data_IF_913460796981
#
_entry.id   IF_913460796981
#
_cell.length_a   1.000
_cell.length_b   1.000
_cell.length_c   1.000
_cell.angle_alpha   90.00
_cell.angle_beta   90.00
_cell.angle_gamma   90.00
#
_symmetry.space_group_name_H-M   'P 1'
#
loop_
_entity.id
_entity.type
_entity.pdbx_description
1 polymer ?
#
# COMPACT_ATOMS: atom_id res chain seq x y z
N UNK A 1 -6.91 -16.40 25.27
CA UNK A 1 -6.70 -17.11 23.49
C UNK A 1 -7.43 -16.54 22.54
N UNK A 2 -7.59 -16.88 21.44
CA UNK A 2 -7.77 -16.56 20.52
C UNK A 2 -8.94 -17.53 19.89
N UNK A 3 -10.41 -17.16 19.33
CA UNK A 3 -11.17 -18.49 18.48
C UNK A 3 -10.95 -18.17 16.88
N UNK A 4 -10.64 -19.05 16.50
CA UNK A 4 -10.42 -19.03 15.07
C UNK A 4 -11.24 -20.12 13.91
N UNK A 5 -11.66 -19.89 12.59
CA UNK A 5 -12.63 -20.70 11.86
C UNK A 5 -11.50 -21.83 11.24
N UNK A 6 -11.48 -23.19 11.74
CA UNK A 6 -10.81 -24.06 10.95
C UNK A 6 -10.87 -24.15 9.02
N UNK A 7 -10.30 -24.97 8.71
CA UNK A 7 -10.63 -25.15 7.31
C UNK A 7 -11.60 -25.74 6.76
N UNK A 8 -12.12 -26.40 7.91
CA UNK A 8 -13.51 -27.02 7.70
C UNK A 8 -14.88 -26.48 8.10
N UNK A 9 -14.70 -24.91 8.44
CA UNK A 9 -15.80 -24.23 8.82
C UNK A 9 -15.58 -24.20 10.29
N UNK A 10 -15.17 -25.29 11.28
CA UNK A 10 -15.19 -25.47 12.79
C UNK A 10 -14.57 -24.25 13.83
N UNK A 11 -15.58 -23.66 14.25
CA UNK A 11 -14.96 -22.35 15.07
C UNK A 11 -14.30 -23.53 16.32
N UNK A 12 -12.71 -23.26 16.34
CA UNK A 12 -11.95 -23.38 17.47
C UNK A 12 -11.65 -22.37 18.57
N UNK A 13 -11.30 -23.52 19.52
CA UNK A 13 -10.36 -21.88 20.66
C UNK A 13 -9.23 -22.54 20.78
N UNK A 14 -7.85 -21.78 20.57
CA UNK A 14 -6.48 -21.48 20.87
C UNK A 14 -6.38 -20.97 22.09
N UNK A 15 -6.08 -21.46 23.26
CA UNK A 15 -5.84 -20.90 24.73
C UNK A 15 -4.21 -20.76 24.61
N UNK A 16 -4.03 -18.94 25.30
CA UNK A 16 -2.80 -18.20 25.48
C UNK A 16 -3.02 -17.41 26.66
N UNK A 17 -2.05 -17.12 27.22
CA UNK A 17 -1.36 -16.41 28.47
C UNK A 17 -1.19 -14.64 27.79
N UNK A 18 -1.20 -15.13 26.56
CA UNK A 18 -0.75 -13.41 25.96
C UNK A 18 -0.71 -14.04 24.29
N UNK A 19 -1.97 -12.79 23.92
CA UNK A 19 -2.42 -12.77 22.61
C UNK A 19 -1.81 -10.99 22.42
N UNK A 20 -0.60 -11.26 21.19
CA UNK A 20 -0.63 -9.85 20.38
C UNK A 20 -1.01 -10.11 18.66
N UNK A 21 -1.76 -8.96 19.11
CA UNK A 21 -2.62 -8.84 17.74
C UNK A 21 -1.72 -7.80 16.72
N UNK A 22 -0.96 -8.21 15.75
CA UNK A 22 -0.93 -7.61 14.72
C UNK A 22 -1.29 -6.94 13.22
N UNK A 23 -2.55 -7.17 13.60
CA UNK A 23 -3.72 -6.93 12.17
C UNK A 23 -4.01 -4.94 12.35
N UNK A 24 -4.68 -4.48 11.29
CA UNK A 24 -5.03 -3.35 11.75
C UNK A 24 -5.67 -3.00 13.11
N UNK A 25 -5.50 -1.89 13.18
CA UNK A 25 -5.89 -1.38 14.66
C UNK A 25 -7.24 -1.05 15.07
N UNK A 26 -7.94 -0.86 13.38
CA UNK A 26 -9.51 -0.67 13.47
C UNK A 26 -10.25 -1.85 13.20
N UNK A 27 -9.78 -2.92 13.06
CA UNK A 27 -10.07 -4.43 12.37
C UNK A 27 -9.89 -4.73 14.08
N UNK A 28 -8.88 -4.86 14.37
CA UNK A 28 -8.72 -5.37 16.10
C UNK A 28 -9.84 -5.08 16.94
N UNK A 29 -9.96 -3.62 16.84
CA UNK A 29 -10.98 -3.39 18.11
C UNK A 29 -12.00 -3.57 17.95
N UNK A 30 -12.78 -3.17 16.60
CA UNK A 30 -14.14 -2.71 16.32
C UNK A 30 -14.60 -4.16 15.90
N UNK A 31 -13.71 -5.39 15.43
CA UNK A 31 -14.44 -6.66 14.67
C UNK A 31 -13.65 -7.57 15.43
N UNK A 32 -12.62 -7.48 16.12
CA UNK A 32 -12.08 -9.31 17.03
C UNK A 32 -12.27 -8.76 18.46
N UNK A 33 -12.64 -7.58 18.98
CA UNK A 33 -12.92 -7.96 20.56
C UNK A 33 -14.25 -7.26 21.10
N UNK A 34 -14.62 -7.97 22.00
CA UNK A 34 -16.15 -7.39 22.81
C UNK A 34 -16.37 -6.13 22.58
N UNK A 35 -17.07 -5.46 23.04
CA UNK A 35 -17.67 -3.57 23.07
C UNK A 35 -16.95 -3.31 24.14
N UNK A 36 -17.58 -3.81 25.31
CA UNK A 36 -17.13 -3.73 26.72
C UNK A 36 -15.18 -3.35 26.89
N UNK A 37 -14.62 -4.62 25.85
CA UNK A 37 -13.10 -4.44 25.93
C UNK A 37 -12.57 -3.65 24.43
N UNK A 38 -13.15 -2.76 24.23
CA UNK A 38 -12.55 -1.85 23.07
C UNK A 38 -12.70 -0.52 23.71
N UNK A 39 -10.74 -0.72 23.49
CA UNK A 39 -10.44 1.00 23.44
C UNK A 39 -11.07 2.28 22.71
N UNK A 40 -10.94 1.66 21.56
CA UNK A 40 -11.16 3.05 19.86
C UNK A 40 -12.39 2.22 19.30
N UNK A 41 -13.50 2.25 19.70
CA UNK A 41 -14.93 2.44 18.90
C UNK A 41 -15.39 2.74 17.87
N UNK A 42 -16.31 2.39 17.20
CA UNK A 42 -16.23 2.96 15.62
C UNK A 42 -16.72 4.26 15.77
N UNK A 43 -17.19 4.86 17.03
CA UNK A 43 -17.39 6.38 17.20
C UNK A 43 -15.88 6.74 17.45
N UNK A 44 -14.80 6.32 17.73
CA UNK A 44 -13.57 7.28 17.64
C UNK A 44 -13.14 7.34 16.31
N UNK A 45 -13.32 6.28 15.62
CA UNK A 45 -13.01 6.26 13.94
C UNK A 45 -13.62 7.17 13.03
N UNK A 46 -14.60 7.09 13.18
CA UNK A 46 -15.58 7.84 12.54
C UNK A 46 -15.22 9.35 12.20
N UNK A 47 -14.23 9.68 13.49
CA UNK A 47 -14.03 10.67 13.56
C UNK A 47 -12.31 11.03 13.06
N UNK A 48 -11.66 9.99 12.53
CA UNK A 48 -10.37 9.83 12.33
C UNK A 48 -10.52 10.42 10.62
N UNK A 49 -8.96 10.49 10.10
CA UNK A 49 -8.50 10.73 9.20
C UNK A 49 -7.93 9.64 8.18
N UNK A 50 -8.08 8.68 7.32
CA UNK A 50 -7.28 7.93 7.03
C UNK A 50 -5.74 8.48 6.51
N UNK A 51 -5.02 7.62 7.12
CA UNK A 51 -3.58 7.96 6.48
C UNK A 51 -3.88 7.77 4.49
N UNK A 52 -2.28 7.90 4.08
CA UNK A 52 -2.41 7.77 2.11
C UNK A 52 -2.20 5.92 2.25
N UNK A 53 -3.69 5.68 0.79
CA UNK A 53 -3.29 3.99 0.38
C UNK A 53 -2.08 4.44 -0.86
N UNK A 54 -1.99 3.20 -1.37
CA UNK A 54 -0.73 3.09 -2.43
C UNK A 54 -1.53 2.69 -3.79
N UNK A 55 -0.78 2.69 -4.88
CA UNK A 55 -0.98 1.64 -6.15
C UNK A 55 0.58 0.64 -6.11
N UNK A 56 0.66 -0.20 -5.62
CA UNK A 56 2.28 -1.13 -5.61
C UNK A 56 2.17 -1.75 -6.93
N UNK A 57 2.90 -2.00 -7.18
CA UNK A 57 3.60 -2.74 -8.37
C UNK A 57 4.75 -3.49 -8.54
N UNK A 58 4.47 -4.53 -8.85
CA UNK A 58 5.68 -5.31 -9.26
C UNK A 58 6.13 -5.79 -9.83
N UNK A 59 7.65 -5.89 -10.46
CA UNK A 59 7.48 -6.26 -11.87
C UNK A 59 8.71 -7.12 -11.87
N UNK A 60 9.17 -8.32 -12.75
CA UNK A 60 9.74 -8.80 -13.61
C UNK A 60 10.39 -8.36 -14.34
N UNK A 61 11.44 -8.26 -14.96
CA UNK A 61 12.40 -7.23 -15.84
C UNK A 61 13.69 -8.00 -16.43
N UNK A 62 13.37 -8.06 -17.85
CA UNK A 62 14.67 -8.74 -18.65
C UNK A 62 15.53 -7.78 -18.64
N UNK A 63 17.09 -8.60 -18.14
CA UNK A 63 17.92 -7.87 -18.16
C UNK A 63 18.36 -6.91 -16.94
N UNK A 64 19.79 -5.99 -16.94
CA UNK A 64 19.88 -4.74 -15.96
C UNK A 64 18.80 -3.80 -16.44
N UNK A 65 18.60 -2.98 -15.44
CA UNK A 65 18.51 -1.58 -15.31
C UNK A 65 19.24 -0.88 -14.48
N UNK A 66 20.58 -0.32 -15.05
CA UNK A 66 21.53 0.48 -14.82
C UNK A 66 21.15 1.91 -14.37
N UNK A 67 20.17 2.35 -14.78
CA UNK A 67 19.89 4.01 -14.53
C UNK A 67 18.74 3.93 -13.12
N UNK A 68 18.32 2.69 -12.50
CA UNK A 68 18.01 2.74 -11.07
C UNK A 68 18.65 1.77 -10.46
N UNK A 69 18.52 2.64 -9.37
CA UNK A 69 19.95 1.93 -7.88
C UNK A 69 18.68 1.58 -6.96
N UNK A 70 19.25 0.43 -5.95
CA UNK A 70 18.27 -0.38 -4.80
C UNK A 70 17.05 0.60 -4.23
N UNK A 71 17.43 1.82 -4.02
CA UNK A 71 15.99 2.67 -3.96
C UNK A 71 16.24 4.17 -4.42
N UNK A 72 15.39 4.06 -5.68
CA UNK A 72 15.14 5.21 -6.38
C UNK A 72 13.98 6.18 -6.01
N UNK A 73 14.04 7.44 -5.88
CA UNK A 73 12.84 8.23 -5.43
C UNK A 73 13.07 9.39 -6.50
N UNK A 74 11.53 9.54 -7.17
CA UNK A 74 11.26 10.29 -7.99
C UNK A 74 9.91 11.44 -7.78
N UNK A 75 10.66 12.69 -7.27
CA UNK A 75 9.86 13.85 -7.06
C UNK A 75 8.99 14.81 -7.75
N UNK A 76 8.00 14.98 -7.59
CA UNK A 76 7.41 16.23 -8.50
C UNK A 76 8.14 17.72 -7.69
N UNK A 77 8.02 18.95 -8.74
CA UNK A 77 8.70 20.00 -7.87
C UNK A 77 7.63 20.75 -7.54
N UNK A 78 6.17 20.21 -7.46
CA UNK A 78 5.34 20.58 -6.74
C UNK A 78 4.38 19.81 -5.84
N UNK A 79 5.53 18.97 -4.99
CA UNK A 79 5.10 18.36 -3.81
C UNK A 79 3.92 18.87 -2.74
N UNK A 80 3.92 20.21 -2.88
CA UNK A 80 2.79 20.31 -1.82
C UNK A 80 1.44 20.36 -2.58
N UNK A 81 1.63 20.94 -3.72
CA UNK A 81 0.08 20.73 -4.66
C UNK A 81 0.05 19.01 -4.41
N UNK A 82 0.90 18.18 -4.89
CA UNK A 82 1.06 16.67 -4.39
C UNK A 82 0.51 16.18 -3.62
N UNK A 83 0.95 16.44 -2.40
CA UNK A 83 0.00 15.51 -0.99
C UNK A 83 -1.43 16.00 -0.75
N UNK A 84 -1.40 17.64 -1.02
CA UNK A 84 -2.80 18.51 -1.13
C UNK A 84 -3.64 17.52 -2.03
N UNK A 85 -3.76 17.18 -3.07
CA UNK A 85 -4.32 16.22 -3.91
C UNK A 85 -4.75 14.87 -3.03
N UNK A 86 -4.11 14.47 -2.21
CA UNK A 86 -3.92 13.27 -1.58
C UNK A 86 -4.94 13.45 -0.57
N UNK A 87 -4.81 14.55 0.34
CA UNK A 87 -5.60 14.76 1.59
C UNK A 87 -6.05 15.51 1.42
N UNK A 88 -7.28 16.15 0.20
CA UNK A 88 -8.10 17.07 -0.03
C UNK A 88 -9.56 16.82 0.54
N UNK A 89 -10.71 17.45 0.52
CA UNK A 89 -11.97 16.92 1.00
C UNK A 89 -12.19 16.32 -0.18
N UNK A 90 -12.26 15.90 -1.43
CA UNK A 90 -12.37 15.58 -2.54
C UNK A 90 -11.20 15.17 -3.07
N UNK A 91 -10.18 14.06 -2.37
CA UNK A 91 -9.19 13.51 -2.71
C UNK A 91 -9.16 12.72 -4.30
N UNK A 92 -7.85 13.44 -5.12
CA UNK A 92 -7.40 12.30 -6.22
C UNK A 92 -6.17 12.10 -6.61
N UNK A 93 -6.02 11.62 -7.55
CA UNK A 93 -4.49 10.90 -7.65
C UNK A 93 -3.67 11.82 -8.35
N UNK A 94 -2.86 12.24 -7.79
CA UNK A 94 -1.71 13.35 -8.26
C UNK A 94 -0.86 12.49 -8.86
N UNK A 95 -1.01 13.62 -10.24
CA UNK A 95 -0.46 13.60 -11.85
C UNK A 95 0.49 15.23 -12.08
N UNK A 96 1.86 14.27 -12.38
CA UNK A 96 2.38 13.40 -12.46
C UNK A 96 2.33 12.99 -10.80
N UNK A 97 2.99 11.65 -10.15
CA UNK A 97 3.06 11.25 -9.00
C UNK A 97 4.45 11.44 -8.49
N UNK A 98 4.67 11.74 -7.36
CA UNK A 98 5.80 11.44 -6.31
C UNK A 98 5.92 9.77 -6.29
N UNK A 99 7.29 8.84 -6.83
CA UNK A 99 6.77 7.69 -6.63
C UNK A 99 8.41 7.07 -6.06
N UNK A 100 8.21 5.97 -5.67
CA UNK A 100 9.29 5.58 -4.68
C UNK A 100 9.68 4.17 -5.83
N UNK A 101 10.55 4.01 -6.10
CA UNK A 101 11.51 2.83 -6.75
C UNK A 101 12.22 1.79 -6.09
N UNK A 102 11.84 0.19 -5.43
CA UNK A 102 12.99 -0.25 -4.90
C UNK A 102 13.32 -1.55 -6.07
N UNK A 103 14.97 -1.38 -6.10
CA UNK A 103 15.70 -2.39 -6.72
C UNK A 103 15.94 -3.69 -6.18
N UNK A 104 15.52 -4.10 -5.11
CA UNK A 104 16.35 -5.46 -4.28
C UNK A 104 17.06 -6.42 -4.94
N UNK A 105 17.42 -6.56 -6.59
CA UNK A 105 18.38 -7.27 -7.16
C UNK A 105 19.40 -6.61 -7.65
N UNK A 106 19.38 -5.18 -7.03
CA UNK A 106 20.90 -4.57 -6.85
C UNK A 106 21.77 -5.38 -5.46
N UNK A 107 21.37 -5.46 -4.83
CA UNK A 107 21.70 -5.93 -3.72
C UNK A 107 22.08 -7.55 -2.86
N UNK A 108 20.71 -7.86 -3.45
CA UNK A 108 20.51 -9.39 -3.43
C UNK A 108 19.77 -10.18 -4.55
N UNK A 109 21.40 -10.77 -5.34
CA UNK A 109 20.91 -11.27 -6.77
C UNK A 109 19.85 -12.68 -6.62
N UNK A 110 19.57 -13.12 -5.62
CA UNK A 110 18.77 -14.57 -5.42
C UNK A 110 17.33 -14.31 -5.58
N UNK A 111 17.18 -12.72 -5.05
CA UNK A 111 15.38 -11.87 -5.28
C UNK A 111 14.82 -12.20 -6.89
N UNK A 112 16.01 -12.19 -8.33
CA UNK A 112 15.53 -12.39 -9.58
C UNK A 112 16.34 -13.51 -10.51
N UNK A 113 15.29 -14.11 -11.26
CA UNK A 113 16.54 -14.79 -12.58
C UNK A 113 17.49 -14.21 -12.71
N UNK A 114 18.74 -15.27 -13.05
CA UNK A 114 19.82 -14.71 -12.99
C UNK A 114 20.33 -13.65 -14.47
N UNK A 115 20.57 -12.45 -14.24
CA UNK A 115 20.53 -11.65 -15.44
C UNK A 115 19.80 -10.60 -15.51
N UNK A 116 18.14 -11.11 -14.98
CA UNK A 116 17.19 -10.33 -14.53
C UNK A 116 17.13 -9.01 -13.53
N UNK A 117 16.03 -8.65 -13.41
CA UNK A 117 15.60 -7.47 -12.88
C UNK A 117 14.49 -7.69 -11.61
N UNK A 118 14.05 -7.40 -10.49
CA UNK A 118 12.81 -7.03 -9.90
C UNK A 118 12.75 -5.72 -9.25
N UNK A 119 11.63 -4.81 -9.71
CA UNK A 119 11.02 -3.85 -9.36
C UNK A 119 10.03 -3.89 -8.22
N UNK A 120 9.81 -2.96 -7.76
CA UNK A 120 8.50 -3.00 -6.31
C UNK A 120 8.65 -1.13 -6.59
N UNK A 121 7.58 -0.78 -7.17
CA UNK A 121 6.83 0.62 -6.98
C UNK A 121 6.11 0.86 -6.50
N UNK A 122 5.97 2.07 -5.69
CA UNK A 122 5.01 2.81 -4.88
C UNK A 122 4.74 4.18 -5.53
N UNK A 123 3.49 4.33 -5.59
CA UNK A 123 2.69 5.23 -6.02
C UNK A 123 1.71 5.80 -4.73
N UNK A 124 1.78 6.84 -4.13
CA UNK A 124 1.23 7.36 -2.83
C UNK A 124 -0.08 7.98 -3.52
N UNK A 125 -1.26 7.65 -2.97
CA UNK A 125 -2.77 7.87 -3.16
C UNK A 125 -3.55 8.49 -2.26
N UNK A 126 -4.56 8.75 -2.40
CA UNK A 126 -5.89 8.77 -1.32
C UNK A 126 -6.36 7.49 -0.99
N UNK A 127 -6.63 7.58 0.44
CA UNK A 127 -7.32 5.95 0.66
C UNK A 127 -8.88 5.88 0.15
N UNK A 128 -8.98 5.50 -0.94
CA UNK A 128 -10.07 5.26 -1.35
C UNK A 128 -10.16 3.84 -2.10
N UNK A 129 -11.32 2.86 -1.87
CA UNK A 129 -11.20 1.40 -2.24
C UNK A 129 -11.77 1.74 -3.40
N UNK A 130 -12.59 2.81 -3.89
CA UNK A 130 -13.81 3.09 -5.12
C UNK A 130 -12.20 2.62 -6.07
N UNK A 131 -11.46 2.82 -6.18
CA UNK A 131 -10.26 2.54 -6.94
C UNK A 131 -9.85 1.43 -7.60
N UNK A 132 -10.18 0.44 -6.31
CA UNK A 132 -10.29 -0.95 -6.88
C UNK A 132 -8.80 -1.68 -6.54
N UNK A 133 -8.94 -3.03 -7.39
CA UNK A 133 -8.17 -3.73 -7.15
C UNK A 133 -7.00 -4.05 -7.90
N UNK A 134 -5.72 -4.80 -7.40
CA UNK A 134 -4.70 -4.80 -8.64
C UNK A 134 -5.03 -6.18 -9.21
N UNK A 135 -4.08 -6.10 -10.12
CA UNK A 135 -4.54 -7.83 -10.77
C UNK A 135 -3.01 -7.99 -11.49
N UNK A 136 -2.81 -9.32 -12.27
CA UNK A 136 -1.73 -9.51 -12.95
C UNK A 136 -1.95 -9.22 -14.43
N UNK A 137 -0.35 -9.12 -14.56
CA UNK A 137 -0.37 -8.48 -16.25
C UNK A 137 -1.52 -7.28 -16.89
N UNK A 138 -2.31 -6.91 -16.48
CA UNK A 138 -2.88 -5.46 -16.35
C UNK A 138 -4.03 -6.25 -16.40
N UNK A 139 -4.56 -7.03 -15.36
CA UNK A 139 -6.09 -7.85 -15.34
C UNK A 139 -6.81 -7.28 -13.94
N UNK A 140 -6.01 -5.95 -13.83
CA UNK A 140 -6.53 -5.38 -12.73
C UNK A 140 -8.01 -4.43 -13.10
N UNK A 141 -8.29 -3.50 -11.98
CA UNK A 141 -9.13 -2.43 -11.89
C UNK A 141 -8.84 -1.45 -13.08
N UNK A 142 -9.45 -1.02 -14.07
CA UNK A 142 -9.05 0.19 -15.00
C UNK A 142 -8.06 1.66 -14.39
N UNK A 143 -8.65 1.76 -12.93
CA UNK A 143 -8.16 2.56 -12.77
C UNK A 143 -7.03 2.67 -11.88
N UNK A 144 -6.77 1.21 -11.35
CA UNK A 144 -5.42 0.92 -10.54
C UNK A 144 -4.21 0.73 -12.15
N UNK A 145 -4.95 0.38 -13.16
CA UNK A 145 -3.84 -0.58 -14.27
C UNK A 145 -3.50 1.14 -14.80
N UNK A 146 -4.43 1.37 -14.87
CA UNK A 146 -4.05 3.61 -15.21
C UNK A 146 -3.02 4.05 -14.96
N UNK A 147 -3.22 4.20 -13.27
CA UNK A 147 -2.57 4.66 -12.30
C UNK A 147 -0.84 4.28 -12.45
N UNK A 148 -0.86 2.74 -12.87
CA UNK A 148 0.56 1.83 -12.92
C UNK A 148 1.01 2.39 -14.02
N UNK A 149 0.52 2.22 -15.50
CA UNK A 149 0.75 2.64 -16.60
C UNK A 149 2.01 4.14 -16.57
N UNK A 150 0.71 5.26 -16.50
CA UNK A 150 1.62 6.30 -15.69
C UNK A 150 2.88 6.35 -14.87
N UNK A 151 2.81 5.13 -14.18
CA UNK A 151 3.89 5.45 -13.37
C UNK A 151 4.83 5.26 -13.64
N UNK A 152 4.93 4.20 -14.54
CA UNK A 152 6.06 3.03 -15.52
C UNK A 152 6.57 4.33 -16.28
N UNK A 153 5.34 4.99 -17.39
CA UNK A 153 5.95 5.87 -18.82
C UNK A 153 7.01 6.81 -17.36
N UNK A 154 6.33 7.81 -16.69
CA UNK A 154 7.04 8.68 -15.81
C UNK A 154 8.08 8.08 -15.32
N UNK A 155 8.88 6.67 -14.69
CA UNK A 155 9.73 6.25 -14.61
C UNK A 155 10.99 5.77 -15.49
N UNK A 156 10.00 5.63 -16.79
CA UNK A 156 10.85 5.43 -17.90
C UNK A 156 11.48 6.98 -18.44
N UNK A 157 10.64 7.68 -18.60
CA UNK A 157 11.28 9.02 -19.52
C UNK A 157 11.95 9.75 -17.59
N UNK A 158 11.83 9.80 -16.97
CA UNK A 158 12.52 11.00 -16.03
C UNK A 158 13.95 9.26 -15.43
N UNK A 159 14.25 8.30 -15.40
CA UNK A 159 15.45 7.50 -15.60
C UNK A 159 16.34 7.34 -16.13
N UNK A 160 15.20 7.80 -17.81
CA UNK A 160 16.29 7.41 -18.82
C UNK A 160 16.21 6.13 -19.12
N UNK A 161 15.57 5.19 -18.52
CA UNK A 161 15.88 3.97 -18.89
C UNK A 161 14.69 3.38 -20.04
N UNK A 162 14.32 4.09 -21.22
CA UNK A 162 13.52 4.53 -22.21
C UNK A 162 12.86 2.93 -22.43
N UNK A 163 13.54 1.96 -22.28
CA UNK A 163 12.97 0.69 -23.07
C UNK A 163 12.61 -0.26 -21.81
N UNK A 164 12.24 0.32 -20.63
CA UNK A 164 11.86 -0.29 -19.63
C UNK A 164 10.76 -1.40 -19.58
N UNK A 165 9.76 -0.39 -20.27
CA UNK A 165 8.48 -1.11 -20.31
C UNK A 165 8.45 -2.07 -21.64
N UNK A 166 8.89 -2.47 -22.28
CA UNK A 166 9.45 -3.14 -23.71
C UNK A 166 10.28 -4.46 -22.88
N UNK A 167 10.20 -3.95 -21.56
CA UNK A 167 11.72 -5.29 -21.26
C UNK A 167 10.61 -6.13 -19.77
N UNK A 168 9.38 -5.87 -19.51
CA UNK A 168 8.41 -6.07 -18.52
C UNK A 168 8.24 -7.34 -18.92
N UNK A 169 8.13 -8.77 -17.84
CA UNK A 169 8.05 -10.36 -18.14
C UNK A 169 6.81 -10.84 -17.30
N UNK A 170 7.08 -9.59 -16.51
CA UNK A 170 5.58 -9.79 -15.75
C UNK A 170 5.51 -8.75 -14.77
N UNK A 171 4.20 -8.25 -14.60
CA UNK A 171 3.40 -7.14 -13.64
C UNK A 171 2.60 -7.62 -13.13
N UNK A 172 2.55 -7.73 -11.57
CA UNK A 172 1.11 -7.45 -10.50
C UNK A 172 1.17 -6.37 -9.99
N UNK A 173 -0.17 -5.71 -9.74
CA UNK A 173 -0.26 -4.67 -9.52
C UNK A 173 -1.09 -4.65 -7.76
N UNK A 174 -1.28 -4.04 -7.18
CA UNK A 174 -2.42 -4.22 -5.81
C UNK A 174 -2.65 -2.44 -5.83
N UNK A 175 -4.12 -2.27 -5.41
CA UNK A 175 -4.36 -1.44 -5.18
C UNK A 175 -5.50 -1.18 -3.61
N UNK A 176 -6.05 -0.20 -3.27
CA UNK A 176 -6.56 0.20 -2.46
C UNK A 176 -7.57 -0.63 -1.70
N UNK A 177 -8.52 -1.24 -2.52
CA UNK A 177 -9.17 -2.38 -2.13
C UNK A 177 -8.70 -3.86 -2.25
N UNK A 178 -7.23 -4.28 -2.41
CA UNK A 178 -6.70 -5.36 -2.05
C UNK A 178 -5.82 -5.35 -0.38
N UNK A 179 -5.58 -3.49 -0.38
CA UNK A 179 -5.34 -3.37 1.30
C UNK A 179 -6.44 -3.95 2.04
N UNK A 180 -7.44 -3.46 1.65
CA UNK A 180 -8.62 -3.17 2.35
C UNK A 180 -9.08 -4.77 2.57
N UNK A 181 -9.02 -5.92 1.59
CA UNK A 181 -9.54 -6.95 1.91
C UNK A 181 -8.53 -8.10 2.26
N UNK A 182 -7.21 -7.78 1.96
CA UNK A 182 -6.05 -8.93 2.41
C UNK A 182 -5.63 -8.97 4.08
N UNK A 183 -5.75 -7.31 4.40
CA UNK A 183 -5.33 -6.75 5.50
C UNK A 183 -6.26 -6.76 6.55
N UNK A 184 -7.40 -6.42 6.04
CA UNK A 184 -8.65 -5.67 6.79
C UNK A 184 -8.24 -3.92 7.30
N UNK A 185 -7.38 -4.22 6.28
CA UNK A 185 -6.60 -2.34 5.80
C UNK A 185 -8.20 -1.19 6.47
N UNK A 186 -7.96 -0.30 7.28
CA UNK A 186 -9.09 0.45 7.46
C UNK A 186 -8.75 1.43 6.17
N UNK A 187 -10.60 1.15 5.94
CA UNK A 187 -10.53 2.29 4.83
C UNK A 187 -9.42 2.02 3.32
N UNK A 188 -8.68 0.71 3.53
CA UNK A 188 -7.83 0.47 2.12
C UNK A 188 -6.22 1.33 2.35
N UNK A 189 -5.96 1.86 3.46
CA UNK A 189 -4.81 2.98 4.02
C UNK A 189 -3.47 1.83 4.21
N UNK A 190 -2.70 2.51 3.59
CA UNK A 190 -1.31 1.51 3.49
C UNK A 190 -0.45 1.78 4.86
N UNK A 191 -0.97 2.88 5.45
CA UNK A 191 -0.30 3.60 7.13
C UNK A 191 -1.06 3.60 7.92
N UNK A 192 -2.58 3.33 7.87
CA UNK A 192 -3.31 3.39 9.22
C UNK A 192 -3.92 5.27 9.00
N UNK A 193 -4.53 5.63 10.17
CA UNK A 193 -4.67 7.11 10.85
C UNK A 193 -3.72 8.34 9.96
N UNK A 194 -3.95 9.02 9.37
CA UNK A 194 -3.45 10.38 8.75
C UNK A 194 -2.13 10.88 10.23
N UNK A 195 -1.07 11.43 9.51
CA UNK A 195 0.07 11.88 10.25
C UNK A 195 -0.29 13.67 10.63
N UNK A 196 -1.83 13.75 10.83
CA UNK A 196 -2.12 15.30 11.12
C UNK A 196 -1.62 15.50 12.39
N UNK A 197 -1.88 16.92 12.66
CA UNK A 197 -1.13 17.48 13.99
C UNK A 197 -1.86 16.76 14.91
N UNK A 198 -3.32 16.70 15.07
CA UNK A 198 -4.51 16.36 15.77
C UNK A 198 -4.46 14.98 15.63
N UNK A 199 -3.48 13.82 15.47
CA UNK A 199 -3.69 12.33 15.20
C UNK A 199 -2.28 12.09 15.47
N UNK A 200 -1.39 12.87 15.80
CA UNK A 200 -0.01 12.46 15.87
C UNK A 200 0.80 13.09 16.90
N UNK A 201 1.87 12.44 17.42
CA UNK A 201 3.09 13.00 18.58
C UNK A 201 2.04 12.91 19.84
N UNK A 202 2.01 13.75 20.37
CA UNK A 202 1.01 14.47 22.12
C UNK A 202 -0.74 13.71 21.45
N UNK A 203 -0.95 14.47 20.41
CA UNK A 203 -2.38 13.85 20.43
C UNK A 203 -2.70 12.29 19.79
N UNK A 204 -1.70 11.81 19.84
CA UNK A 204 -1.85 10.30 18.97
C UNK A 204 -2.91 9.39 20.44
N UNK A 205 -3.33 8.70 20.00
CA UNK A 205 -4.08 7.46 21.02
C UNK A 205 -3.22 6.73 21.71
N UNK A 206 -3.77 6.74 23.18
CA UNK A 206 -2.69 6.11 24.02
C UNK A 206 -2.98 4.30 23.77
N UNK A 207 -1.11 3.74 24.23
CA UNK A 207 -1.68 2.31 23.61
C UNK A 207 -2.38 1.40 25.26
N UNK A 208 -2.60 2.57 25.85
CA UNK A 208 -3.48 1.96 27.23
C UNK A 208 -5.10 1.41 26.95
#
# INVERSE_FOLDING_TARGET
GVTFEDANGKLELLEADLVVSTTDLHHSETSLLPAELQTFPQSYWDRKVAGPSAVLIYLGVRGQVPELIHHSLFFTDDWVQNFSKIFAKKPTVPVPASVYVCKPSDTDRAVAPKGDTNLFVLVPMPADVSLGYGGLDGDGDPAVEKIADRALDQISEWSGATDLIDRIVVRRTVGPADFKESLNAWKGTALGPAHTLMQSALFRSTNI
#
